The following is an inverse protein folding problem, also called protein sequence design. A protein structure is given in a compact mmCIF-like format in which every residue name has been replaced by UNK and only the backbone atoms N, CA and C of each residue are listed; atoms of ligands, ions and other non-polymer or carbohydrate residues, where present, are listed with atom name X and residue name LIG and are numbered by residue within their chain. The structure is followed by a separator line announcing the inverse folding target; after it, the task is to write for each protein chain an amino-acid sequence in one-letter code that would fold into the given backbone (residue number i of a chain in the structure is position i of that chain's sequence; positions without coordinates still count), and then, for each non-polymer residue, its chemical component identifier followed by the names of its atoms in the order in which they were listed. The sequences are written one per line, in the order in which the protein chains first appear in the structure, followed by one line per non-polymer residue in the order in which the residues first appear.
data_IF_126613140092
#
_entry.id   IF_126613140092
#
_cell.length_a   1.000
_cell.length_b   1.000
_cell.length_c   1.000
_cell.angle_alpha   90.00
_cell.angle_beta   90.00
_cell.angle_gamma   90.00
#
_symmetry.space_group_name_H-M   'P 1'
#
loop_
_entity.id
_entity.type
_entity.pdbx_description
1 polymer ?
#
# COMPACT_ATOMS: atom_id res chain seq x y z
N UNK A 1 30.20 6.55 -15.00
CA UNK A 1 29.10 5.79 -14.35
C UNK A 1 27.55 6.79 -14.48
N UNK A 2 27.61 7.84 -14.26
CA UNK A 2 26.30 8.62 -14.84
C UNK A 2 26.12 8.43 -15.93
N UNK A 3 26.72 8.37 -16.96
CA UNK A 3 26.32 8.13 -18.19
C UNK A 3 25.84 7.48 -18.42
N UNK A 4 26.31 5.69 -18.13
CA UNK A 4 25.67 4.83 -17.98
C UNK A 4 24.14 4.29 -17.55
N UNK A 5 24.43 4.86 -16.39
CA UNK A 5 23.06 5.56 -15.43
C UNK A 5 21.99 5.42 -16.05
N UNK A 6 22.23 7.04 -16.90
CA UNK A 6 21.22 7.70 -17.55
C UNK A 6 20.73 6.54 -18.78
N UNK A 7 21.90 6.33 -19.49
CA UNK A 7 21.37 5.41 -20.73
C UNK A 7 20.69 3.77 -20.14
N UNK A 8 20.97 3.21 -19.05
CA UNK A 8 19.87 2.43 -18.28
C UNK A 8 18.77 3.00 -17.92
N UNK A 9 18.78 4.13 -17.59
CA UNK A 9 17.24 4.31 -16.75
C UNK A 9 16.26 5.02 -17.79
N UNK A 10 16.56 5.08 -19.26
CA UNK A 10 15.97 5.58 -20.31
C UNK A 10 15.41 4.44 -21.06
N UNK A 11 16.37 3.39 -20.79
CA UNK A 11 15.43 2.18 -21.35
C UNK A 11 14.67 1.33 -20.42
N UNK A 12 14.84 1.89 -19.59
CA UNK A 12 13.20 1.32 -18.59
C UNK A 12 11.99 0.97 -19.00
N UNK A 13 11.04 0.69 -19.05
CA UNK A 13 9.79 0.27 -19.34
C UNK A 13 9.07 1.47 -18.96
N UNK A 14 8.00 1.92 -19.49
CA UNK A 14 6.76 2.95 -19.49
C UNK A 14 6.30 2.29 -17.78
N UNK A 15 6.20 3.20 -16.61
CA UNK A 15 5.52 2.85 -15.54
C UNK A 15 6.85 2.50 -14.75
N UNK A 16 7.70 1.83 -14.72
CA UNK A 16 8.67 1.57 -13.93
C UNK A 16 9.07 1.67 -12.67
N UNK A 17 9.05 0.98 -11.34
CA UNK A 17 8.45 1.60 -10.28
C UNK A 17 9.95 2.13 -9.87
N UNK A 18 10.04 2.75 -8.38
CA UNK A 18 10.84 3.40 -8.12
C UNK A 18 11.87 2.44 -7.53
N UNK A 19 11.23 0.94 -6.91
CA UNK A 19 12.19 0.07 -6.95
C UNK A 19 12.78 -0.38 -8.31
N UNK A 20 12.37 -0.72 -9.00
CA UNK A 20 12.96 -1.19 -10.85
C UNK A 20 13.82 0.03 -11.66
N UNK A 21 13.52 1.01 -10.98
CA UNK A 21 14.48 2.65 -11.52
C UNK A 21 15.38 1.98 -10.32
N UNK A 22 15.67 2.17 -8.87
CA UNK A 22 16.75 2.09 -7.90
C UNK A 22 17.97 0.33 -8.39
N UNK A 23 17.04 -0.44 -8.52
CA UNK A 23 17.89 -2.01 -8.99
C UNK A 23 18.57 -1.28 -10.51
N UNK A 24 18.17 -0.89 -11.56
CA UNK A 24 18.45 -0.49 -13.25
C UNK A 24 19.55 0.28 -12.51
N UNK A 25 19.61 1.69 -12.00
CA UNK A 25 20.97 1.99 -11.21
C UNK A 25 22.09 1.48 -10.90
N UNK A 26 21.64 0.11 -9.76
CA UNK A 26 23.19 -0.68 -9.37
C UNK A 26 23.49 -1.26 -10.50
N UNK A 27 22.46 -1.84 -11.71
CA UNK A 27 22.96 -2.49 -12.53
C UNK A 27 23.77 -1.48 -13.65
N UNK A 28 23.87 -0.44 -13.98
CA UNK A 28 24.31 0.56 -14.61
C UNK A 28 25.81 0.59 -14.08
N UNK A 29 25.96 0.09 -12.81
CA UNK A 29 27.28 0.31 -11.99
C UNK A 29 27.96 -0.89 -12.32
N UNK A 30 27.27 -1.82 -12.13
CA UNK A 30 27.63 -3.73 -12.47
C UNK A 30 28.47 -3.04 -14.30
N UNK A 31 27.47 -2.65 -15.36
CA UNK A 31 28.08 -2.75 -16.61
C UNK A 31 29.46 -1.62 -16.84
N UNK A 32 29.26 -0.74 -15.89
CA UNK A 32 30.45 0.62 -15.92
C UNK A 32 32.08 -0.39 -15.45
N UNK A 33 31.37 -1.11 -14.62
CA UNK A 33 33.10 -1.90 -13.67
C UNK A 33 33.16 -3.00 -14.75
N UNK A 34 32.18 -3.30 -15.14
CA UNK A 34 32.58 -4.62 -16.62
C UNK A 34 33.41 -3.74 -17.93
N UNK A 35 33.13 -2.50 -17.86
CA UNK A 35 33.94 -2.19 -19.19
C UNK A 35 35.49 -1.93 -18.28
N UNK A 36 35.80 -1.71 -17.11
CA UNK A 36 36.65 -1.40 -16.28
C UNK A 36 37.63 -3.12 -16.20
N UNK A 37 36.97 -3.66 -15.97
CA UNK A 37 37.32 -5.65 -16.16
C UNK A 37 37.74 -6.64 -16.87
N UNK A 38 37.78 -5.77 -18.06
CA UNK A 38 38.41 -6.52 -19.17
C UNK A 38 39.16 -7.14 -19.22
N UNK A 39 40.30 -6.31 -18.71
CA UNK A 39 41.77 -7.20 -18.42
C UNK A 39 41.68 -8.27 -17.41
N UNK A 40 40.67 -8.75 -16.27
CA UNK A 40 40.29 -10.10 -15.77
C UNK A 40 39.50 -11.08 -16.70
N UNK A 41 38.54 -10.59 -17.56
CA UNK A 41 37.34 -11.18 -17.58
C UNK A 41 37.27 -11.47 -19.29
N UNK A 42 38.02 -11.06 -19.63
CA UNK A 42 38.64 -11.50 -21.22
C UNK A 42 37.55 -10.90 -22.38
N UNK A 43 36.38 -9.98 -21.57
CA UNK A 43 35.37 -9.72 -22.18
C UNK A 43 35.41 -8.83 -22.76
N UNK A 44 34.21 -8.33 -24.11
CA UNK A 44 34.61 -6.73 -24.35
C UNK A 44 33.46 -5.99 -23.64
N UNK A 45 33.61 -4.54 -23.83
CA UNK A 45 32.18 -4.12 -23.36
C UNK A 45 31.20 -4.12 -23.78
N UNK A 46 30.81 -5.02 -24.89
CA UNK A 46 29.51 -4.81 -25.69
C UNK A 46 29.27 -6.28 -25.10
N UNK A 47 30.12 -7.18 -24.49
CA UNK A 47 29.64 -8.97 -23.81
C UNK A 47 29.84 -8.09 -22.36
N UNK A 48 30.11 -7.90 -21.75
CA UNK A 48 30.00 -7.07 -20.66
C UNK A 48 28.44 -6.62 -19.79
N UNK A 49 28.19 -5.52 -21.00
CA UNK A 49 27.25 -4.82 -21.35
C UNK A 49 25.94 -5.69 -21.79
N UNK A 50 25.83 -7.18 -22.58
CA UNK A 50 24.95 -7.71 -22.94
C UNK A 50 24.87 -8.78 -22.03
N UNK A 51 25.79 -9.23 -20.96
CA UNK A 51 25.39 -10.35 -19.76
C UNK A 51 24.65 -9.26 -18.70
N UNK A 52 25.24 -8.42 -18.54
CA UNK A 52 24.52 -7.44 -17.43
C UNK A 52 23.47 -7.09 -17.83
N UNK A 53 23.21 -6.62 -18.88
CA UNK A 53 21.68 -6.40 -19.49
C UNK A 53 20.58 -7.45 -19.47
N UNK A 54 21.38 -8.62 -19.81
CA UNK A 54 20.39 -10.17 -20.21
C UNK A 54 19.47 -10.18 -18.13
N UNK A 55 20.95 -10.39 -16.99
CA UNK A 55 20.59 -10.47 -15.98
C UNK A 55 19.41 -9.86 -15.47
N UNK A 56 19.52 -8.74 -15.76
CA UNK A 56 18.26 -7.23 -15.17
C UNK A 56 16.75 -7.80 -15.79
N UNK A 57 17.28 -8.44 -17.37
CA UNK A 57 15.90 -8.66 -17.86
C UNK A 57 15.27 -9.65 -17.36
N UNK A 58 16.03 -11.23 -17.11
CA UNK A 58 15.87 -12.15 -16.56
C UNK A 58 15.06 -11.76 -15.14
N UNK A 59 15.61 -10.95 -14.03
CA UNK A 59 15.31 -10.16 -12.66
C UNK A 59 14.41 -9.63 -12.78
N UNK A 60 13.95 -8.53 -13.98
CA UNK A 60 12.53 -8.01 -14.45
C UNK A 60 11.43 -8.62 -14.63
N UNK A 61 11.80 -9.33 -15.09
CA UNK A 61 10.71 -10.44 -15.77
C UNK A 61 10.21 -11.46 -14.34
N UNK A 62 11.16 -12.05 -13.45
CA UNK A 62 10.59 -12.51 -12.25
C UNK A 62 10.31 -11.45 -11.20
N UNK A 63 10.79 -10.14 -11.39
CA UNK A 63 10.00 -9.34 -10.06
C UNK A 63 8.77 -8.60 -10.67
N UNK A 64 9.08 -8.38 -12.09
CA UNK A 64 7.86 -7.45 -12.35
C UNK A 64 8.32 -5.98 -12.05
N UNK A 65 7.22 -5.33 -13.15
CA UNK A 65 7.31 -3.57 -13.23
C UNK A 65 6.63 -3.14 -11.71
N UNK A 66 5.73 -3.23 -11.10
CA UNK A 66 4.70 -2.74 -10.08
C UNK A 66 5.43 -2.80 -9.15
N UNK A 67 4.75 -2.14 -7.70
CA UNK A 67 5.25 -2.28 -6.64
C UNK A 67 4.58 -3.24 -5.95
N UNK A 68 4.92 -4.64 -5.87
CA UNK A 68 3.97 -5.94 -4.51
C UNK A 68 4.23 -4.95 -3.52
N UNK A 69 4.16 -4.26 -2.75
CA UNK A 69 3.76 -3.99 -1.43
C UNK A 69 2.66 -2.83 -1.76
N UNK A 70 2.07 -1.98 -2.28
CA UNK A 70 1.06 -1.84 -2.78
C UNK A 70 -0.09 -3.00 -3.23
N UNK A 71 0.21 -3.91 -3.83
CA UNK A 71 -0.63 -4.55 -4.20
C UNK A 71 -1.58 -5.61 -2.64
N UNK A 72 0.07 -5.77 -2.09
CA UNK A 72 -0.15 -6.63 -0.69
C UNK A 72 -0.94 -5.65 0.34
N UNK A 73 -1.19 -4.27 0.40
CA UNK A 73 -1.51 -3.94 1.09
C UNK A 73 -3.11 -3.68 1.01
N UNK A 74 -3.21 -3.06 -0.58
CA UNK A 74 -4.55 -3.24 -0.97
C UNK A 74 -5.56 -4.53 -0.43
N UNK A 75 -5.03 -5.67 -1.21
CA UNK A 75 -5.57 -6.88 -1.19
C UNK A 75 -5.77 -7.60 0.48
N UNK A 76 -4.95 -7.10 1.33
CA UNK A 76 -4.69 -7.53 3.17
C UNK A 76 -6.10 -6.85 3.68
N UNK A 77 -6.42 -5.35 2.81
CA UNK A 77 -7.23 -4.45 3.76
C UNK A 77 -8.47 -4.85 2.85
N UNK A 78 -8.61 -5.45 1.95
CA UNK A 78 -9.98 -5.89 1.20
C UNK A 78 -10.30 -7.57 2.22
N UNK A 79 -9.24 -8.31 2.33
CA UNK A 79 -9.14 -9.53 2.50
C UNK A 79 -9.38 -9.26 4.36
N UNK A 80 -9.14 -7.49 5.05
CA UNK A 80 -9.36 -7.74 5.93
C UNK A 80 -10.99 -7.62 6.63
N UNK A 81 -11.24 -6.58 5.76
CA UNK A 81 -12.93 -5.94 5.52
C UNK A 81 -13.64 -7.01 5.55
N UNK A 82 -13.54 -7.88 4.52
CA UNK A 82 -14.40 -9.51 4.03
C UNK A 82 -14.40 -10.02 5.11
N UNK A 83 -13.67 -10.49 5.94
CA UNK A 83 -13.33 -11.15 7.66
C UNK A 83 -14.27 -10.96 8.33
N UNK A 84 -13.76 -9.53 8.73
CA UNK A 84 -14.21 -9.11 9.69
C UNK A 84 -15.31 -8.01 9.84
N UNK A 85 -16.12 -7.29 8.80
CA UNK A 85 -16.87 -6.43 8.62
C UNK A 85 -17.95 -7.04 9.73
N UNK A 86 -18.47 -7.94 9.61
CA UNK A 86 -19.70 -8.86 10.34
C UNK A 86 -19.53 -9.05 12.15
N UNK A 87 -18.19 -9.22 12.38
CA UNK A 87 -17.10 -9.86 13.52
C UNK A 87 -16.59 -8.66 14.81
N UNK A 88 -16.07 -8.02 13.67
CA UNK A 88 -14.42 -7.06 14.50
C UNK A 88 -15.52 -5.50 14.73
N UNK A 89 -16.48 -5.30 13.92
CA UNK A 89 -17.14 -3.84 13.62
C UNK A 89 -18.32 -3.70 14.78
N UNK A 90 -17.94 -2.43 15.20
CA UNK A 90 -19.23 -2.42 16.41
C UNK A 90 -20.26 -0.99 14.79
N UNK A 91 -21.65 -1.37 15.04
CA UNK A 91 -22.55 -1.02 14.23
C UNK A 91 -22.66 0.58 14.75
N UNK A 92 -22.27 1.87 14.12
CA UNK A 92 -22.44 3.29 14.44
C UNK A 92 -22.96 3.82 13.05
N UNK A 93 -24.31 4.76 13.43
CA UNK A 93 -25.19 5.39 12.94
C UNK A 93 -24.44 7.15 13.16
N UNK A 94 -24.26 7.84 12.30
CA UNK A 94 -23.50 9.38 11.90
C UNK A 94 -25.12 10.29 12.04
N UNK A 95 -24.94 11.16 13.11
CA UNK A 95 -25.60 12.47 13.63
C UNK A 95 -26.44 11.84 14.43
N UNK A 96 -26.06 10.43 15.45
CA UNK A 96 -27.35 10.13 16.67
C UNK A 96 -25.87 9.94 17.62
N UNK A 97 -26.22 10.78 18.81
CA UNK A 97 -25.63 11.09 19.67
C UNK A 97 -25.15 9.51 20.67
N UNK A 98 -24.27 8.53 20.36
CA UNK A 98 -23.72 7.83 21.33
C UNK A 98 -24.77 6.57 22.04
N UNK A 99 -26.19 6.87 21.01
CA UNK A 99 -27.25 6.45 21.36
C UNK A 99 -27.41 5.12 20.97
N UNK A 100 -27.26 4.65 19.14
CA UNK A 100 -27.64 2.85 19.30
C UNK A 100 -26.53 2.10 19.28
N UNK A 101 -25.97 2.38 19.98
CA UNK A 101 -24.87 1.43 20.67
C UNK A 101 -25.82 0.31 21.15
N UNK A 102 -25.92 -1.21 20.45
CA UNK A 102 -26.20 -1.74 21.04
C UNK A 102 -25.37 -2.68 21.47
N UNK A 103 -25.52 -2.24 23.50
CA UNK A 103 -24.74 -3.09 24.36
C UNK A 103 -24.10 -4.58 23.93
N UNK A 104 -25.37 -5.39 23.90
CA UNK A 104 -25.28 -6.68 24.17
C UNK A 104 -24.76 -7.36 22.32
N UNK A 105 -24.92 -6.42 21.59
CA UNK A 105 -24.13 -6.70 20.59
C UNK A 105 -22.84 -6.29 20.69
N UNK A 106 -22.33 -5.57 20.83
CA UNK A 106 -20.73 -4.75 21.42
C UNK A 106 -19.97 -5.93 22.65
N UNK A 107 -21.32 -6.83 23.31
CA UNK A 107 -20.53 -7.44 24.01
C UNK A 107 -20.31 -8.76 23.44
N UNK A 108 -20.73 -9.24 22.20
CA UNK A 108 -20.24 -10.53 21.78
C UNK A 108 -19.17 -9.94 20.51
N UNK A 109 -18.48 -8.89 20.31
CA UNK A 109 -17.54 -8.58 19.69
C UNK A 109 -15.86 -8.57 20.30
N UNK A 110 -15.86 -9.55 20.02
CA UNK A 110 -14.32 -10.58 20.42
C UNK A 110 -13.46 -9.49 19.58
N UNK A 111 -11.98 -8.89 19.92
CA UNK A 111 -10.66 -8.13 19.59
C UNK A 111 -11.52 -7.20 18.56
N UNK A 112 -12.02 -5.91 19.11
CA UNK A 112 -12.65 -4.97 18.01
C UNK A 112 -11.78 -4.84 17.29
N UNK A 113 -12.10 -4.45 16.17
CA UNK A 113 -11.42 -3.66 15.03
C UNK A 113 -11.75 -2.53 15.05
N UNK A 114 -13.09 -2.02 15.35
CA UNK A 114 -13.48 -0.47 15.36
C UNK A 114 -14.68 -0.38 14.65
N UNK A 115 -15.92 0.76 14.26
CA UNK A 115 -16.52 1.17 14.14
C UNK A 115 -17.11 0.80 12.43
N UNK A 116 -18.38 0.64 12.25
CA UNK A 116 -19.03 0.09 11.03
C UNK A 116 -20.10 1.73 10.87
N UNK A 117 -19.72 2.53 10.02
CA UNK A 117 -20.42 3.92 10.31
C UNK A 117 -21.17 3.77 8.90
N UNK A 118 -22.48 3.95 9.41
CA UNK A 118 -23.64 3.83 8.71
C UNK A 118 -23.84 5.67 8.52
N UNK A 119 -24.14 5.81 7.16
CA UNK A 119 -24.75 7.50 6.70
C UNK A 119 -24.10 8.35 6.79
N UNK A 120 -22.65 8.20 6.11
CA UNK A 120 -22.11 9.16 5.85
C UNK A 120 -21.37 9.42 4.72
N UNK A 121 -21.60 8.16 3.45
CA UNK A 121 -21.43 8.33 2.53
C UNK A 121 -23.19 8.14 1.68
N UNK A 122 -22.95 9.43 0.22
CA UNK A 122 -23.96 9.07 -0.47
C UNK A 122 -24.33 7.85 -1.27
N UNK A 123 -23.80 7.30 -1.70
CA UNK A 123 -24.04 5.56 -2.03
C UNK A 123 -24.65 4.84 -1.10
N UNK A 124 -25.36 5.17 0.15
CA UNK A 124 -26.06 4.58 1.11
C UNK A 124 -25.01 3.39 1.68
N UNK A 125 -23.02 3.15 1.12
CA UNK A 125 -22.54 1.97 1.87
C UNK A 125 -22.13 2.59 2.73
N UNK A 126 -21.71 1.67 3.97
CA UNK A 126 -20.76 1.65 4.84
C UNK A 126 -19.22 2.34 4.87
N UNK A 127 -18.91 3.10 6.06
CA UNK A 127 -17.38 3.67 6.46
C UNK A 127 -16.55 2.64 7.35
N UNK A 128 -15.54 1.78 7.05
CA UNK A 128 -15.03 1.28 8.38
C UNK A 128 -13.86 1.84 8.79
N UNK A 129 -14.20 2.54 10.03
CA UNK A 129 -13.32 3.28 10.98
C UNK A 129 -12.99 2.27 11.78
N UNK A 130 -11.44 2.06 11.47
CA UNK A 130 -10.35 1.27 11.70
C UNK A 130 -9.71 1.53 12.78
N UNK A 131 -9.46 1.02 14.04
CA UNK A 131 -8.22 1.74 15.25
C UNK A 131 -7.29 1.98 14.64
N UNK A 132 -6.39 2.92 14.59
CA UNK A 132 -4.38 3.06 14.18
C UNK A 132 -4.01 1.95 14.30
N UNK A 133 -4.23 1.58 15.64
CA UNK A 133 -3.03 0.12 16.05
C UNK A 133 -3.55 -1.18 14.85
N UNK A 134 -4.66 -1.46 15.49
CA UNK A 134 -5.33 -2.29 14.34
C UNK A 134 -4.76 -2.17 12.84
N UNK A 135 -5.06 -1.31 12.25
CA UNK A 135 -4.40 -1.05 11.06
C UNK A 135 -3.10 -1.33 10.74
N UNK A 136 -2.31 -0.70 11.43
CA UNK A 136 -0.60 -0.75 11.30
C UNK A 136 -0.55 -2.06 11.78
N UNK A 137 -0.63 -2.89 12.34
CA UNK A 137 -0.65 -3.82 12.75
C UNK A 137 -1.02 -5.44 11.90
N UNK A 138 -1.96 -5.13 10.87
CA UNK A 138 -2.86 -6.38 10.59
C UNK A 138 -3.02 -6.02 9.46
N UNK A 139 -3.15 -4.69 8.93
CA UNK A 139 -3.35 -4.62 7.55
C UNK A 139 -1.96 -3.88 6.56
N UNK A 140 -1.34 -3.08 7.27
CA UNK A 140 -0.07 -2.83 7.05
C UNK A 140 1.25 -3.74 7.04
N UNK A 141 1.06 -4.29 8.26
CA UNK A 141 1.90 -5.52 8.62
C UNK A 141 3.51 -5.12 8.14
N UNK A 142 3.50 -3.86 9.01
CA UNK A 142 5.23 -3.44 8.93
C UNK A 142 5.52 -2.36 7.58
N UNK A 143 4.66 -2.32 6.60
CA UNK A 143 4.56 -1.07 5.57
C UNK A 143 4.47 -0.07 6.27
N UNK A 144 4.93 0.91 6.03
CA UNK A 144 5.36 2.06 6.22
C UNK A 144 4.17 2.85 5.82
N UNK A 145 3.16 3.63 7.38
CA UNK A 145 2.25 4.48 6.95
C UNK A 145 1.82 5.28 5.96
N UNK A 146 2.80 6.08 5.36
CA UNK A 146 2.72 6.77 4.32
C UNK A 146 2.19 5.86 2.96
N UNK A 147 3.52 4.97 2.55
CA UNK A 147 3.23 4.44 1.73
C UNK A 147 1.55 3.49 1.50
N UNK A 148 1.47 2.83 2.44
CA UNK A 148 0.44 2.12 2.59
C UNK A 148 -1.51 2.94 2.42
N UNK A 149 -1.30 3.92 3.19
CA UNK A 149 -2.26 4.99 3.05
C UNK A 149 -2.42 5.28 1.52
N UNK A 150 -0.95 5.85 0.93
CA UNK A 150 -1.20 5.85 -0.59
C UNK A 150 -1.50 4.78 -1.67
N UNK A 151 -0.88 3.42 -1.06
CA UNK A 151 -1.30 2.74 -2.11
C UNK A 151 -3.09 2.55 -1.88
N UNK A 152 -3.96 3.07 -0.40
CA UNK A 152 -5.25 2.21 -0.22
C UNK A 152 -6.16 3.65 -1.05
N UNK A 153 -5.39 4.87 -0.97
CA UNK A 153 -6.00 5.77 -1.51
C UNK A 153 -5.93 5.71 -3.39
N UNK A 154 -4.65 5.54 -3.59
CA UNK A 154 -4.75 5.04 -5.31
C UNK A 154 -5.94 3.55 -5.71
N UNK A 155 -6.05 3.04 -4.70
CA UNK A 155 -7.05 2.29 -5.31
C UNK A 155 -8.56 2.17 -4.68
N UNK A 156 -8.36 3.42 -4.29
CA UNK A 156 -10.03 4.20 -3.83
C UNK A 156 -10.94 3.64 -2.39
N UNK A 157 -10.22 2.84 -1.77
CA UNK A 157 -10.03 2.14 -0.66
C UNK A 157 -9.69 3.21 0.63
N UNK A 158 -9.25 4.29 0.40
CA UNK A 158 -9.41 5.09 1.93
C UNK A 158 -9.80 6.40 1.37
N UNK A 159 -10.71 7.03 2.70
CA UNK A 159 -11.29 8.32 3.17
C UNK A 159 -10.28 9.21 3.07
N UNK A 160 -9.89 10.27 2.34
CA UNK A 160 -8.94 11.12 2.29
C UNK A 160 -10.07 12.42 2.74
N UNK A 161 -9.75 13.27 3.39
CA UNK A 161 -9.73 14.64 3.19
C UNK A 161 -9.31 15.72 2.50
N UNK A 162 -7.71 15.81 2.51
CA UNK A 162 -7.08 16.05 1.23
C UNK A 162 -6.02 15.23 1.51
N UNK A 163 -5.55 15.42 0.09
CA UNK A 163 -4.68 14.41 0.06
C UNK A 163 -3.25 14.62 0.68
N UNK A 164 -2.55 13.87 1.21
CA UNK A 164 -1.42 13.84 2.19
C UNK A 164 -1.70 13.68 3.41
N UNK A 165 -3.01 14.08 4.05
CA UNK A 165 -3.46 14.32 5.67
C UNK A 165 -4.20 13.45 5.34
N UNK A 166 -4.11 11.81 5.72
CA UNK A 166 -4.21 10.64 6.20
C UNK A 166 -5.27 11.27 7.07
N UNK A 167 -6.33 10.74 6.68
CA UNK A 167 -7.45 11.70 7.32
C UNK A 167 -8.11 10.96 8.60
N UNK A 168 -7.39 11.00 10.25
CA UNK A 168 -8.68 10.18 11.13
C UNK A 168 -9.58 10.91 10.99
N UNK A 169 -10.97 10.55 10.67
CA UNK A 169 -11.76 10.87 11.13
C UNK A 169 -12.08 10.73 12.80
N UNK A 170 -13.01 11.45 13.33
CA UNK A 170 -13.32 11.40 14.74
C UNK A 170 -14.60 10.90 14.82
N UNK A 171 -15.00 10.17 15.90
CA UNK A 171 -16.15 9.56 16.19
C UNK A 171 -16.44 9.75 17.71
N UNK A 172 -16.82 10.27 18.47
CA UNK A 172 -17.48 10.26 19.94
C UNK A 172 -18.20 9.09 19.83
N UNK A 173 -17.18 8.30 20.89
CA UNK A 173 -17.68 7.26 21.77
C UNK A 173 -17.81 7.53 22.69
N UNK A 174 -18.40 7.01 23.84
CA UNK A 174 -18.64 7.27 25.33
C UNK A 174 -18.22 8.92 25.77
N UNK A 175 -18.36 9.67 24.89
CA UNK A 175 -18.15 11.46 25.22
C UNK A 175 -16.94 11.53 24.89
N UNK A 176 -15.70 10.44 24.68
CA UNK A 176 -14.46 11.11 24.16
C UNK A 176 -14.30 10.97 22.66
N UNK A 177 -13.81 11.59 22.10
CA UNK A 177 -13.24 11.89 20.32
C UNK A 177 -12.23 10.76 20.45
N UNK A 178 -12.17 9.95 19.66
CA UNK A 178 -11.09 8.73 19.40
C UNK A 178 -10.77 9.11 17.65
N UNK A 179 -9.73 8.91 17.20
CA UNK A 179 -9.22 9.09 15.81
C UNK A 179 -9.29 7.84 14.96
N UNK A 180 -9.72 7.84 13.91
CA UNK A 180 -9.91 6.21 13.04
C UNK A 180 -9.55 6.51 11.43
N UNK A 181 -8.77 5.30 11.32
CA UNK A 181 -8.53 5.18 9.69
C UNK A 181 -9.48 4.90 9.31
N UNK A 182 -9.79 5.51 8.02
CA UNK A 182 -11.50 5.54 7.60
C UNK A 182 -10.92 4.72 5.89
N UNK A 183 -11.74 3.47 6.21
CA UNK A 183 -11.44 2.42 4.98
C UNK A 183 -12.86 2.71 4.31
N UNK A 184 -13.02 2.25 2.74
CA UNK A 184 -14.64 2.29 1.82
C UNK A 184 -14.17 1.05 1.07
N UNK A 185 -15.43 0.02 1.50
CA UNK A 185 -15.10 -1.33 0.24
C UNK A 185 -15.47 -0.69 -1.18
N UNK A 186 -14.62 -1.23 -1.65
CA UNK A 186 -14.51 -0.98 -3.19
C UNK A 186 -15.14 -2.20 -4.23
N UNK A 187 -16.10 -2.66 -4.90
CA UNK A 187 -16.01 -3.67 -5.89
C UNK A 187 -14.69 -4.18 -6.37
N UNK A 188 -14.00 -5.06 -7.08
CA UNK A 188 -13.50 -5.40 -8.28
C UNK A 188 -14.40 -4.93 -9.20
N UNK A 189 -13.44 -3.99 -10.04
CA UNK A 189 -13.89 -3.94 -11.18
C UNK A 189 -13.09 -5.01 -12.19
#
# INVERSE_FOLDING_TARGET
TIEKENVWLSRLPEGASSQVRRVASRFAMLDAAGDLAQAITGWTPEECQAATKQAFDDWLQDFGLENREKYQVVSRARDFIQRHALSRFQPYTFGKSNGDMDRQYAARISNLAGYLVNGRRDDGRPEYHIIPTVFDEEILCGISRNFGCKALEDAGMMVCAESGRWTTKTVKVNGTQQRFIVLTDQPEE
#
